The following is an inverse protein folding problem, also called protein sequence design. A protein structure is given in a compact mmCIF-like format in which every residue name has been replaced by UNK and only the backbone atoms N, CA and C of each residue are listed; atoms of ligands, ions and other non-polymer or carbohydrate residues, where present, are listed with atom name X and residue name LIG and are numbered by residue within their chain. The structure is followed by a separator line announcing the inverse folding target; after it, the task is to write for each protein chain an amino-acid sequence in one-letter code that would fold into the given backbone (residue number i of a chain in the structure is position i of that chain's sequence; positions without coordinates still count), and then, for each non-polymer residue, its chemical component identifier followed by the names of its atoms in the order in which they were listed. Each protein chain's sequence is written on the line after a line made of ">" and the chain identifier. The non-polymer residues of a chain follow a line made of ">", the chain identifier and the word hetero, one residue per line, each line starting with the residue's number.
data_IF_052468232905
#
_entry.id   IF_052468232905
#
_cell.length_a   1.000
_cell.length_b   1.000
_cell.length_c   1.000
_cell.angle_alpha   90.00
_cell.angle_beta   90.00
_cell.angle_gamma   90.00
#
_symmetry.space_group_name_H-M   'P 1'
#
loop_
_entity.id
_entity.type
_entity.pdbx_description
1 polymer ?
#
# COMPACT_ATOMS: atom_id res chain seq x y z
N UNK A 1 -16.65 0.09 -5.35
CA UNK A 1 -16.75 1.02 -5.78
C UNK A 1 -14.82 0.85 -6.66
N UNK A 2 -14.30 0.81 -5.39
CA UNK A 2 -12.56 0.74 -6.41
C UNK A 2 -12.10 -0.70 -7.46
N UNK A 3 -13.29 -2.06 -6.86
CA UNK A 3 -13.37 -2.81 -7.64
C UNK A 3 -14.05 -2.95 -9.07
N UNK A 4 -14.87 -1.89 -9.12
CA UNK A 4 -15.69 -1.49 -10.24
C UNK A 4 -14.80 -0.89 -11.64
N UNK A 5 -13.92 0.56 -10.63
CA UNK A 5 -12.92 1.22 -11.54
C UNK A 5 -11.89 0.66 -12.38
N UNK A 6 -11.12 -0.30 -11.00
CA UNK A 6 -10.75 -1.21 -11.84
C UNK A 6 -10.78 -2.34 -13.09
N UNK A 7 -11.78 -2.97 -12.99
CA UNK A 7 -12.21 -3.52 -13.86
C UNK A 7 -12.93 -2.43 -15.47
N UNK A 8 -12.27 -1.49 -15.00
CA UNK A 8 -13.01 -0.69 -16.46
C UNK A 8 -11.83 0.03 -16.99
N UNK A 9 -10.87 -0.26 -16.34
CA UNK A 9 -9.37 0.30 -16.97
C UNK A 9 -8.72 -0.71 -18.12
N UNK A 10 -8.77 0.01 -19.02
CA UNK A 10 -7.50 -1.43 -20.15
C UNK A 10 -6.17 -0.48 -20.04
N UNK A 11 -5.12 -1.52 -19.08
CA UNK A 11 -4.22 -1.62 -18.91
C UNK A 11 -3.70 -2.93 -19.29
N UNK A 12 -2.07 -3.27 -19.61
CA UNK A 12 -1.80 -4.68 -19.49
C UNK A 12 -0.63 -4.23 -18.09
N UNK A 13 -0.47 -4.52 -16.94
CA UNK A 13 0.62 -4.70 -16.09
C UNK A 13 2.22 -5.53 -16.27
N UNK A 14 3.21 -4.25 -16.48
CA UNK A 14 4.58 -4.55 -16.71
C UNK A 14 4.50 -5.90 -15.72
N UNK A 15 4.94 -6.98 -16.09
CA UNK A 15 5.53 -8.58 -15.00
C UNK A 15 6.49 -7.95 -14.11
N UNK A 16 7.11 -7.39 -14.51
CA UNK A 16 8.46 -6.71 -13.16
C UNK A 16 7.90 -6.28 -12.20
N UNK A 17 6.68 -5.19 -12.64
CA UNK A 17 6.01 -4.60 -11.15
C UNK A 17 4.89 -5.71 -10.56
N UNK A 18 4.55 -6.68 -11.10
CA UNK A 18 4.02 -7.53 -10.54
C UNK A 18 4.94 -8.43 -9.64
N UNK A 19 5.70 -8.97 -9.90
CA UNK A 19 7.00 -9.66 -9.51
C UNK A 19 7.65 -9.17 -8.14
N UNK A 20 7.78 -7.86 -8.43
CA UNK A 20 8.17 -6.75 -7.15
C UNK A 20 7.11 -6.77 -5.77
N UNK A 21 6.20 -6.64 -6.73
CA UNK A 21 4.72 -6.63 -5.60
C UNK A 21 4.36 -8.01 -4.90
N UNK A 22 4.91 -9.08 -5.38
CA UNK A 22 4.67 -10.43 -4.81
C UNK A 22 5.85 -10.83 -3.98
N UNK A 23 7.51 -10.13 -4.67
CA UNK A 23 8.49 -10.36 -3.48
C UNK A 23 8.04 -9.33 -2.31
N UNK A 24 7.59 -8.52 -2.28
CA UNK A 24 7.16 -7.48 -0.81
C UNK A 24 6.25 -8.11 -0.35
N UNK A 25 4.94 -8.63 -0.78
CA UNK A 25 4.13 -9.37 -0.26
C UNK A 25 4.77 -10.60 0.65
N UNK A 26 5.60 -11.63 0.11
CA UNK A 26 6.12 -12.43 0.43
C UNK A 26 7.01 -11.87 1.89
N UNK A 27 8.01 -11.07 1.31
CA UNK A 27 8.68 -10.60 2.59
C UNK A 27 7.74 -10.30 3.42
N UNK A 28 6.97 -9.46 3.57
CA UNK A 28 6.38 -9.25 4.87
C UNK A 28 5.37 -10.23 5.06
N UNK A 29 4.75 -10.94 4.74
CA UNK A 29 4.59 -12.50 5.38
C UNK A 29 5.80 -12.91 6.20
N UNK A 30 6.83 -13.54 5.22
CA UNK A 30 7.83 -14.00 6.21
C UNK A 30 8.71 -12.88 7.43
N UNK A 31 7.93 -11.80 7.19
CA UNK A 31 8.55 -10.77 9.08
C UNK A 31 7.16 -11.40 9.72
N UNK A 32 6.20 -10.90 9.70
CA UNK A 32 4.84 -11.92 9.94
C UNK A 32 5.00 -13.03 10.82
N UNK A 33 5.89 -13.97 10.22
CA UNK A 33 6.17 -15.42 10.31
C UNK A 33 6.96 -15.68 11.76
N UNK A 34 8.05 -14.53 11.33
CA UNK A 34 9.48 -14.68 12.09
C UNK A 34 8.87 -13.85 13.68
N UNK A 35 7.51 -12.61 13.53
CA UNK A 35 7.45 -11.96 14.76
C UNK A 35 6.67 -13.07 15.69
N UNK A 36 6.43 -14.11 14.84
CA UNK A 36 5.41 -15.60 15.71
C UNK A 36 6.57 -16.22 16.22
N UNK A 37 7.87 -15.97 15.97
CA UNK A 37 8.58 -17.04 16.41
C UNK A 37 8.99 -18.40 15.69
N UNK A 38 8.62 -18.25 14.34
CA UNK A 38 8.93 -19.11 13.41
C UNK A 38 9.47 -18.55 12.45
N UNK A 39 10.74 -20.01 11.39
CA UNK A 39 10.90 -19.44 10.21
C UNK A 39 9.91 -19.83 8.99
N UNK A 40 10.39 -18.79 8.08
CA UNK A 40 10.22 -19.72 6.94
C UNK A 40 9.58 -20.88 6.30
N UNK A 41 10.95 -21.70 6.88
CA UNK A 41 11.27 -23.36 6.40
C UNK A 41 10.26 -24.42 6.93
N UNK A 42 10.04 -23.28 8.71
CA UNK A 42 9.28 -24.13 9.97
C UNK A 42 7.86 -24.00 9.34
N UNK A 43 7.37 -22.62 8.48
CA UNK A 43 6.24 -22.83 7.93
C UNK A 43 6.04 -23.64 7.13
N UNK A 44 6.86 -23.69 6.03
CA UNK A 44 6.26 -24.80 4.95
C UNK A 44 6.52 -26.45 5.51
N UNK A 45 7.13 -26.73 6.16
CA UNK A 45 7.03 -27.84 6.71
C UNK A 45 5.46 -28.70 7.78
N UNK A 46 5.41 -27.11 8.39
CA UNK A 46 3.80 -27.27 9.23
C UNK A 46 2.77 -27.05 7.70
N UNK A 47 3.00 -26.53 7.04
CA UNK A 47 1.95 -26.24 6.23
C UNK A 47 2.15 -27.12 4.68
N UNK A 48 2.62 -27.64 4.53
CA UNK A 48 3.34 -28.48 3.40
C UNK A 48 3.20 -27.58 1.98
N UNK A 49 3.28 -26.10 1.78
CA UNK A 49 3.54 -25.32 1.28
C UNK A 49 4.83 -24.95 0.79
N UNK A 50 5.22 -25.02 -0.32
CA UNK A 50 6.29 -24.42 -1.18
C UNK A 50 6.50 -22.92 -1.02
N UNK A 51 7.68 -22.34 -1.31
CA UNK A 51 8.26 -21.10 -1.58
C UNK A 51 7.61 -20.94 -2.87
N UNK A 52 7.65 -21.35 -4.05
CA UNK A 52 7.17 -21.20 -5.36
C UNK A 52 5.22 -21.28 -5.21
N UNK A 53 4.79 -22.09 -4.68
CA UNK A 53 3.35 -22.14 -4.44
C UNK A 53 3.05 -20.95 -3.49
N UNK A 54 3.59 -20.35 -2.46
CA UNK A 54 3.00 -18.91 -1.93
C UNK A 54 3.25 -17.97 -2.87
N UNK A 55 4.19 -17.80 -3.56
CA UNK A 55 4.21 -16.75 -4.58
C UNK A 55 3.49 -16.56 -5.88
N UNK A 56 3.18 -17.97 -6.23
CA UNK A 56 2.08 -18.01 -6.92
C UNK A 56 0.75 -17.50 -6.51
N UNK A 57 0.28 -18.20 -5.38
CA UNK A 57 -1.07 -17.72 -4.68
C UNK A 57 -1.15 -16.03 -4.21
N UNK A 58 0.33 -15.64 -4.08
CA UNK A 58 0.28 -14.21 -3.65
C UNK A 58 -0.16 -13.38 -5.29
N UNK A 59 0.24 -14.22 -6.40
CA UNK A 59 0.06 -13.47 -7.51
C UNK A 59 -0.78 -12.51 -7.96
N UNK A 60 -2.34 -13.25 -7.60
CA UNK A 60 -3.54 -12.47 -8.18
C UNK A 60 -3.66 -11.31 -6.76
N UNK A 61 -3.60 -11.14 -5.96
CA UNK A 61 -3.77 -10.25 -4.94
C UNK A 61 -2.74 -9.39 -5.22
N UNK A 62 -1.39 -9.20 -5.47
CA UNK A 62 -0.81 -8.44 -6.02
C UNK A 62 -1.03 -7.59 -6.71
N UNK A 63 -1.36 -8.19 -8.41
CA UNK A 63 -1.86 -7.78 -8.97
C UNK A 63 -3.16 -6.84 -8.79
N UNK A 64 -4.03 -7.41 -7.68
CA UNK A 64 -5.37 -6.47 -7.67
C UNK A 64 -4.73 -5.13 -6.43
N UNK A 65 -4.17 -5.31 -5.78
CA UNK A 65 -3.42 -4.37 -5.10
C UNK A 65 -2.56 -3.55 -5.86
N UNK A 66 -2.05 -3.67 -7.00
CA UNK A 66 -1.65 -2.82 -8.14
C UNK A 66 -2.75 -2.14 -8.73
N UNK A 67 -3.94 -2.63 -8.99
CA UNK A 67 -4.42 -2.30 -10.12
C UNK A 67 -5.45 -1.22 -9.61
N UNK A 68 -5.95 -1.55 -8.23
CA UNK A 68 -6.64 -0.59 -6.96
C UNK A 68 -5.66 0.70 -6.89
N UNK A 69 -4.22 0.72 -6.39
CA UNK A 69 -3.34 1.75 -6.59
C UNK A 69 -3.34 3.00 -7.69
N UNK A 70 -3.28 2.46 -8.94
CA UNK A 70 -3.18 2.71 -10.16
C UNK A 70 -4.11 3.64 -10.43
N UNK A 71 -5.52 2.82 -9.98
CA UNK A 71 -6.97 3.38 -10.32
C UNK A 71 -6.87 4.76 -9.45
N UNK A 72 -6.47 4.69 -7.97
CA UNK A 72 -6.36 5.79 -7.07
C UNK A 72 -6.04 6.61 -7.69
N UNK A 73 -4.26 6.51 -7.79
CA UNK A 73 -3.63 7.48 -8.71
C UNK A 73 -4.41 8.42 -9.54
N UNK A 74 -4.94 7.57 -10.48
CA UNK A 74 -5.44 8.39 -12.04
C UNK A 74 -6.43 9.65 -11.21
N UNK A 75 -7.38 8.54 -9.99
CA UNK A 75 -8.43 9.45 -9.65
C UNK A 75 -7.95 10.95 -8.71
N UNK A 76 -6.82 10.49 -7.94
CA UNK A 76 -6.16 11.83 -7.47
C UNK A 76 -5.08 12.54 -8.82
N UNK A 77 -5.07 12.30 -9.95
CA UNK A 77 -4.67 13.22 -10.55
C UNK A 77 -5.87 13.44 -11.45
N UNK A 78 -7.03 12.71 -11.85
CA UNK A 78 -8.04 13.33 -12.67
C UNK A 78 -9.01 14.48 -11.63
N UNK A 79 -8.89 14.38 -10.72
CA UNK A 79 -9.84 14.93 -8.92
C UNK A 79 -8.75 16.54 -8.44
N UNK A 80 -7.74 16.04 -9.36
CA UNK A 80 -6.10 17.16 -8.92
C UNK A 80 -6.41 17.30 -7.47
N UNK A 81 -6.33 16.13 -6.60
CA UNK A 81 -6.38 16.44 -5.05
C UNK A 81 -4.80 16.65 -4.28
N UNK A 82 -5.11 17.69 -4.27
CA UNK A 82 -3.43 17.84 -3.44
C UNK A 82 -3.68 17.68 -1.86
N UNK A 83 -2.60 16.95 -1.26
CA UNK A 83 -2.21 16.90 -0.07
C UNK A 83 -1.59 18.32 0.71
N UNK A 84 -2.12 18.58 1.02
CA UNK A 84 -1.63 20.36 2.04
C UNK A 84 -1.02 20.10 2.93
N UNK A 85 0.01 20.58 3.37
CA UNK A 85 1.44 20.96 4.28
C UNK A 85 0.31 20.22 5.66
N UNK A 86 -0.76 21.09 5.72
CA UNK A 86 -1.41 20.73 7.39
C UNK A 86 -1.79 19.29 7.42
N UNK A 87 -2.34 18.48 6.40
CA UNK A 87 -2.56 17.23 6.02
C UNK A 87 -1.28 16.52 6.40
N UNK A 88 -0.12 16.66 5.75
CA UNK A 88 1.05 16.34 5.55
C UNK A 88 1.51 16.23 7.15
N UNK A 89 1.36 17.53 7.97
CA UNK A 89 1.68 17.31 9.63
C UNK A 89 0.96 16.64 10.44
N UNK A 90 -0.05 16.37 10.07
CA UNK A 90 -1.24 15.87 10.83
C UNK A 90 -0.87 14.47 10.74
N UNK A 91 -0.22 13.80 9.38
CA UNK A 91 0.02 12.69 9.07
C UNK A 91 1.09 11.57 10.28
N UNK A 92 2.20 13.17 9.78
CA UNK A 92 3.54 12.79 10.54
C UNK A 92 3.27 12.87 12.41
N UNK A 93 2.64 13.98 12.74
CA UNK A 93 2.28 13.21 14.04
C UNK A 93 1.28 12.13 14.45
N UNK A 94 0.33 11.61 13.70
CA UNK A 94 -0.08 10.76 13.91
C UNK A 94 0.99 9.17 13.41
N UNK A 95 2.23 9.09 13.17
CA UNK A 95 2.93 8.17 13.04
C UNK A 95 3.93 8.50 14.22
N UNK A 96 4.51 9.83 14.69
CA UNK A 96 5.32 9.68 15.44
C UNK A 96 4.79 9.65 17.09
N UNK A 97 3.11 9.31 17.23
CA UNK A 97 2.86 8.81 18.52
C UNK A 97 2.58 7.54 18.38
N UNK A 98 2.33 6.93 17.01
CA UNK A 98 2.63 5.49 17.06
C UNK A 98 4.10 4.70 17.58
N UNK A 99 4.68 5.55 17.05
CA UNK A 99 6.32 5.32 17.35
C UNK A 99 6.81 6.12 18.35
N UNK A 100 6.01 6.54 19.60
CA UNK A 100 6.20 6.85 20.67
C UNK A 100 7.33 7.95 20.66
N UNK A 101 8.05 8.62 19.40
CA UNK A 101 8.34 10.07 19.13
C UNK A 101 8.22 11.27 19.01
N UNK A 102 8.83 12.24 18.82
CA UNK A 102 8.68 13.71 18.77
C UNK A 102 8.69 13.82 17.13
N UNK A 103 7.20 14.53 16.67
CA UNK A 103 6.84 14.88 15.12
C UNK A 103 7.86 15.67 14.47
N UNK A 104 8.14 16.36 15.43
CA UNK A 104 9.82 17.81 15.00
C UNK A 104 10.85 16.62 14.27
N UNK A 105 11.21 16.18 15.22
CA UNK A 105 12.36 15.34 14.97
C UNK A 105 12.21 13.85 14.04
N UNK A 106 10.66 13.38 13.94
CA UNK A 106 10.63 12.72 12.88
C UNK A 106 10.77 13.23 11.47
N UNK A 107 10.51 14.63 11.42
CA UNK A 107 9.89 15.14 9.90
C UNK A 107 11.83 15.39 9.42
N UNK A 108 12.92 15.77 10.72
CA UNK A 108 13.63 16.33 10.67
C UNK A 108 14.26 15.13 9.78
N UNK A 109 14.71 13.74 10.92
CA UNK A 109 14.83 12.69 9.70
C UNK A 109 14.51 11.86 8.03
N UNK A 110 13.32 12.53 8.15
CA UNK A 110 12.88 12.33 6.73
C UNK A 110 13.32 12.66 5.41
N UNK A 111 13.44 12.30 4.76
CA UNK A 111 13.83 12.42 3.51
C UNK A 111 13.17 12.40 2.46
N UNK A 112 13.51 13.69 1.19
CA UNK A 112 12.97 13.76 0.34
C UNK A 112 11.62 12.93 0.25
N UNK A 113 12.53 11.83 -0.59
CA UNK A 113 12.02 10.43 -1.25
C UNK A 113 10.72 10.24 0.15
N UNK A 114 10.83 9.96 1.24
CA UNK A 114 9.85 9.83 2.30
C UNK A 114 8.82 10.29 2.49
N UNK A 115 8.92 11.80 2.46
CA UNK A 115 7.86 12.89 2.18
C UNK A 115 7.47 12.60 0.91
N UNK A 116 8.16 12.34 -0.25
CA UNK A 116 6.77 12.10 -1.39
C UNK A 116 5.90 10.88 -0.94
N UNK A 117 6.38 9.66 -0.65
CA UNK A 117 6.12 8.78 -0.68
C UNK A 117 4.64 8.82 0.73
N UNK A 118 4.83 9.36 1.97
CA UNK A 118 3.91 10.02 2.29
C UNK A 118 3.00 10.66 2.19
N UNK A 119 3.05 11.65 1.63
CA UNK A 119 1.91 12.60 0.18
C UNK A 119 1.18 11.46 -0.54
N UNK A 120 1.87 11.11 -1.51
CA UNK A 120 1.20 9.73 -2.04
C UNK A 120 0.14 9.05 -1.24
N UNK A 121 0.87 8.64 -0.32
CA UNK A 121 -0.02 7.41 0.61
C UNK A 121 -1.36 8.18 1.22
N UNK A 122 -0.99 9.75 1.52
CA UNK A 122 -2.33 10.45 1.93
C UNK A 122 -3.15 10.93 0.45
N UNK A 123 -2.94 11.14 -0.47
CA UNK A 123 -3.87 11.73 -2.03
C UNK A 123 -4.68 10.22 -2.08
N UNK A 124 -3.76 9.17 -1.70
CA UNK A 124 -4.79 7.69 -2.24
C UNK A 124 -5.49 7.67 -0.93
N UNK A 125 -5.40 7.93 0.13
CA UNK A 125 -6.41 7.98 1.00
C UNK A 125 -7.97 8.81 1.09
N UNK A 126 -7.63 10.23 0.35
CA UNK A 126 -8.48 11.46 0.34
C UNK A 126 -8.96 10.54 -0.94
N UNK A 127 -8.53 9.97 -1.79
CA UNK A 127 -9.39 9.46 -2.94
C UNK A 127 -10.09 8.59 -2.77
N UNK A 128 -10.34 7.52 -1.73
CA UNK A 128 -11.14 6.61 -0.97
C UNK A 128 -11.78 7.36 -0.56
N UNK A 129 -11.63 8.59 0.35
CA UNK A 129 -12.58 9.25 1.04
C UNK A 129 -13.46 10.13 0.23
N UNK A 130 -12.90 10.75 -1.11
CA UNK A 130 -13.46 11.17 -2.28
C UNK A 130 -14.66 10.46 -2.33
N UNK A 131 -14.41 9.41 -2.94
CA UNK A 131 -14.72 7.69 -3.45
C UNK A 131 -15.99 7.63 -2.61
N UNK A 132 -15.88 7.12 -1.15
CA UNK A 132 -17.15 7.20 -0.62
C UNK A 132 -17.78 7.96 -0.53
N UNK A 133 -18.20 9.12 0.22
CA UNK A 133 -18.10 10.47 -0.18
C UNK A 133 -19.17 10.85 -1.24
N UNK A 134 -19.08 10.48 -2.75
CA UNK A 134 -19.56 10.56 -3.85
C UNK A 134 -20.28 9.13 -4.02
N UNK A 135 -19.92 8.19 -3.31
CA UNK A 135 -20.63 6.54 -3.47
C UNK A 135 -22.30 6.95 -2.75
N UNK A 136 -22.18 7.73 -1.91
CA UNK A 136 -23.61 7.29 -1.15
C UNK A 136 -24.84 8.72 -1.83
N UNK A 137 -24.29 9.31 -2.44
CA UNK A 137 -25.41 9.82 -3.49
C UNK A 137 -25.73 9.09 -4.86
N UNK A 138 -26.88 8.49 -3.95
CA UNK A 138 -27.96 7.82 -4.87
C UNK A 138 -29.48 7.47 -4.85
#
# INVERSE_FOLDING_TARGET
>A
MVEQAVKNAQYELPEAMVETQVSQMAEDFARRIKNQGLSMEQYFQFTGLSAEKLLEDMRPQAVKSIETRLVLEAIVKAENIEVSDARFDEEVQKMAEMYRMDADKMKETMGDREKARIKEDIAVQEAITFLVDNAVEK
#
